data_IF_621871030130
#
_entry.id   IF_621871030130
#
_cell.length_a   1.000
_cell.length_b   1.000
_cell.length_c   1.000
_cell.angle_alpha   90.00
_cell.angle_beta   90.00
_cell.angle_gamma   90.00
#
_symmetry.space_group_name_H-M   'P 1'
#
loop_
_entity.id
_entity.type
_entity.pdbx_description
1 polymer ?
#
# COMPACT_ATOMS: atom_id res chain seq x y z
N UNK A 1 37.23 -12.87 -39.69
CA UNK A 1 37.15 -12.55 -38.31
C UNK A 1 35.68 -11.35 -38.03
N UNK A 2 34.78 -11.90 -37.51
CA UNK A 2 34.37 -11.30 -36.58
C UNK A 2 33.07 -12.76 -35.47
N UNK A 3 33.70 -13.22 -34.63
CA UNK A 3 33.22 -14.20 -33.51
C UNK A 3 33.17 -13.88 -32.24
N UNK A 4 33.73 -12.43 -31.94
CA UNK A 4 33.72 -11.56 -30.67
C UNK A 4 32.01 -10.74 -30.56
N UNK A 5 31.65 -10.51 -31.54
CA UNK A 5 30.63 -9.52 -31.22
C UNK A 5 29.51 -10.47 -30.73
N UNK A 6 28.94 -11.24 -31.06
CA UNK A 6 28.16 -11.89 -30.54
C UNK A 6 27.95 -11.99 -28.88
N UNK A 7 28.57 -12.54 -28.17
CA UNK A 7 29.18 -12.75 -27.11
C UNK A 7 28.66 -11.13 -26.31
N UNK A 8 28.88 -10.05 -26.46
CA UNK A 8 28.98 -8.84 -25.93
C UNK A 8 27.59 -8.44 -26.09
N UNK A 9 26.66 -8.47 -26.77
CA UNK A 9 25.61 -7.96 -27.80
C UNK A 9 24.86 -9.14 -26.41
N UNK A 10 24.79 -10.57 -25.95
CA UNK A 10 24.64 -10.75 -24.92
C UNK A 10 24.74 -10.85 -23.53
N UNK A 11 25.48 -10.21 -23.51
CA UNK A 11 26.08 -9.76 -21.67
C UNK A 11 25.31 -8.49 -21.77
N UNK A 12 25.40 -7.22 -22.62
CA UNK A 12 24.69 -6.47 -22.45
C UNK A 12 23.17 -6.25 -22.80
N UNK A 13 22.58 -7.66 -22.85
CA UNK A 13 20.43 -7.59 -23.13
C UNK A 13 20.83 -8.61 -21.30
N UNK A 14 21.63 -9.34 -21.34
CA UNK A 14 21.02 -9.83 -19.98
C UNK A 14 21.60 -8.47 -18.84
N UNK A 15 22.20 -7.55 -18.70
CA UNK A 15 22.43 -5.96 -18.00
C UNK A 15 21.16 -5.23 -18.41
N UNK A 16 20.63 -5.40 -19.30
CA UNK A 16 19.25 -4.88 -19.28
C UNK A 16 18.35 -5.18 -18.71
N UNK A 17 18.58 -6.47 -18.68
CA UNK A 17 17.35 -6.74 -17.58
C UNK A 17 17.53 -6.88 -16.24
N UNK A 18 18.44 -6.73 -15.35
CA UNK A 18 19.03 -6.89 -14.48
C UNK A 18 18.61 -5.23 -14.00
N UNK A 19 18.74 -4.27 -14.71
CA UNK A 19 18.31 -2.62 -14.82
C UNK A 19 17.17 -2.93 -14.59
N UNK A 20 15.93 -3.30 -14.62
CA UNK A 20 14.53 -3.81 -15.02
C UNK A 20 14.49 -4.22 -13.00
N UNK A 21 15.15 -4.67 -12.71
CA UNK A 21 14.65 -6.01 -11.21
C UNK A 21 14.29 -5.03 -10.59
N UNK A 22 14.09 -4.02 -10.24
CA UNK A 22 13.28 -2.65 -9.25
C UNK A 22 11.96 -2.45 -9.42
N UNK A 23 10.76 -2.83 -9.13
CA UNK A 23 9.66 -2.29 -9.12
C UNK A 23 9.76 -0.97 -8.75
N UNK A 24 9.29 -0.09 -9.72
CA UNK A 24 8.91 1.19 -9.28
C UNK A 24 8.17 1.73 -7.78
N UNK A 25 8.67 2.47 -7.26
CA UNK A 25 7.67 3.06 -6.26
C UNK A 25 6.09 2.75 -6.34
N UNK A 26 5.76 3.74 -6.93
CA UNK A 26 4.54 3.64 -7.78
C UNK A 26 3.82 2.28 -7.82
N UNK A 27 4.43 1.34 -8.25
CA UNK A 27 3.79 0.20 -9.02
C UNK A 27 3.99 -0.74 -7.49
N UNK A 28 4.67 -0.64 -6.56
CA UNK A 28 4.97 -1.33 -5.69
C UNK A 28 4.05 -1.12 -4.61
N UNK A 29 3.84 0.38 -4.31
CA UNK A 29 2.58 1.07 -3.82
C UNK A 29 1.37 0.53 -3.86
N UNK A 30 1.04 0.91 -5.23
CA UNK A 30 -0.25 0.25 -5.72
C UNK A 30 -0.78 -1.43 -5.32
N UNK A 31 0.02 -2.55 -5.67
CA UNK A 31 0.48 -3.69 -5.51
C UNK A 31 0.22 -4.05 -3.64
N UNK A 32 0.69 -2.91 -2.73
CA UNK A 32 0.83 -2.93 -1.86
C UNK A 32 -0.46 -2.39 -0.94
N UNK A 33 -1.64 -1.52 -1.32
CA UNK A 33 -2.34 -1.25 -1.78
C UNK A 33 -3.53 -2.28 -2.32
N UNK A 34 -3.44 -2.83 -3.04
CA UNK A 34 -4.22 -3.92 -3.64
C UNK A 34 -3.93 -5.18 -2.29
N UNK A 35 -3.18 -5.51 -1.88
CA UNK A 35 -3.21 -6.38 -0.78
C UNK A 35 -3.47 -5.82 0.56
N UNK A 36 -3.57 -4.87 0.63
CA UNK A 36 -4.73 -4.45 2.19
C UNK A 36 -6.17 -4.88 1.61
N UNK A 37 -6.41 -4.16 0.85
CA UNK A 37 -7.72 -4.22 0.32
C UNK A 37 -8.35 -5.70 0.38
N UNK A 38 -7.72 -7.01 -0.44
CA UNK A 38 -7.77 -7.95 -0.30
C UNK A 38 -7.66 -8.39 1.12
N UNK A 39 -7.05 -8.17 1.78
CA UNK A 39 -6.83 -8.71 3.11
C UNK A 39 -7.71 -8.62 4.30
N UNK A 40 -8.13 -7.07 3.88
CA UNK A 40 -9.75 -6.64 4.61
C UNK A 40 -10.70 -7.57 4.15
N UNK A 41 -11.11 -7.92 2.69
CA UNK A 41 -11.98 -8.59 1.92
C UNK A 41 -12.35 -10.07 2.71
N UNK A 42 -10.62 -10.62 2.95
CA UNK A 42 -10.78 -11.73 3.25
C UNK A 42 -10.63 -11.88 4.54
N UNK A 43 -10.63 -10.89 5.85
CA UNK A 43 -10.72 -10.93 6.76
C UNK A 43 -9.44 -11.53 7.73
N UNK A 44 -8.38 -11.15 6.55
CA UNK A 44 -6.77 -11.75 7.17
C UNK A 44 -6.20 -10.34 7.36
N UNK A 45 -6.03 -10.42 9.01
CA UNK A 45 -5.73 -9.32 9.83
C UNK A 45 -4.25 -9.20 9.62
N UNK A 46 -3.65 -10.33 9.55
CA UNK A 46 -2.00 -10.38 9.86
C UNK A 46 -1.59 -9.85 8.18
N UNK A 47 -2.79 -10.08 6.89
CA UNK A 47 -1.95 -9.92 5.94
C UNK A 47 -2.30 -8.47 5.16
N UNK A 48 -2.95 -7.49 6.04
CA UNK A 48 -3.41 -5.92 5.79
C UNK A 48 -2.14 -5.15 7.07
N UNK A 49 -1.58 -6.17 8.23
CA UNK A 49 -0.55 -5.54 8.97
C UNK A 49 1.02 -5.89 8.35
N UNK A 50 0.85 -6.85 7.92
CA UNK A 50 2.18 -6.85 6.98
C UNK A 50 2.74 -5.80 5.89
N UNK A 51 1.80 -5.34 5.43
CA UNK A 51 1.86 -3.92 4.64
C UNK A 51 1.92 -2.58 5.39
N UNK A 52 1.98 -2.52 7.16
CA UNK A 52 2.32 -1.85 7.82
C UNK A 52 3.53 -1.62 7.96
N UNK A 53 4.53 -0.57 7.85
CA UNK A 53 5.59 -0.52 8.78
C UNK A 53 5.41 -0.85 10.44
N UNK A 54 6.37 -1.02 11.00
CA UNK A 54 6.53 -1.42 13.05
C UNK A 54 6.26 -0.06 13.15
N UNK A 55 6.41 1.02 13.37
CA UNK A 55 6.29 2.33 13.54
C UNK A 55 5.04 2.94 12.82
N UNK A 56 4.57 2.20 12.33
CA UNK A 56 3.04 2.77 11.95
C UNK A 56 2.31 3.69 12.57
N UNK A 57 1.83 4.59 12.42
CA UNK A 57 0.74 5.91 12.52
C UNK A 57 -0.26 6.26 11.71
N UNK A 58 -1.47 6.12 12.61
CA UNK A 58 -2.49 6.46 11.25
C UNK A 58 -3.66 7.27 11.84
N UNK A 59 -4.33 8.62 11.78
CA UNK A 59 -5.34 9.24 12.22
C UNK A 59 -6.23 10.26 11.38
N UNK A 60 -7.00 10.77 12.35
CA UNK A 60 -7.61 11.65 11.56
C UNK A 60 -6.15 12.79 10.84
N UNK A 61 -6.42 13.67 10.08
CA UNK A 61 -5.33 15.16 9.93
C UNK A 61 -4.77 15.76 11.04
N UNK A 62 -6.14 16.00 11.76
CA UNK A 62 -5.64 17.32 13.06
C UNK A 62 -5.37 16.00 14.11
N UNK A 63 -5.01 14.73 14.32
CA UNK A 63 -4.60 13.77 15.38
C UNK A 63 -4.13 12.14 14.66
N UNK A 64 -2.50 12.21 14.06
CA UNK A 64 -2.44 11.32 13.06
C UNK A 64 -2.00 10.81 14.08
N UNK A 65 -1.81 10.53 15.30
CA UNK A 65 -1.08 9.56 15.86
C UNK A 65 -1.94 8.95 17.34
N UNK A 66 -3.47 8.50 16.89
CA UNK A 66 -4.49 8.07 17.65
C UNK A 66 -4.97 6.56 16.88
N UNK A 67 -4.00 5.79 15.80
CA UNK A 67 -3.88 4.94 15.88
C UNK A 67 -2.53 3.69 15.46
N UNK A 68 -2.25 3.35 15.80
CA UNK A 68 -0.64 2.45 15.92
C UNK A 68 -1.41 1.09 15.22
N UNK A 69 0.10 0.31 15.07
CA UNK A 69 -0.07 -0.48 14.08
C UNK A 69 -0.73 -2.31 15.01
N UNK A 70 -0.49 -1.86 16.34
CA UNK A 70 -1.07 -2.79 17.33
C UNK A 70 -3.52 -2.27 17.40
N UNK A 71 -3.43 -0.93 17.29
CA UNK A 71 -4.59 -0.11 17.07
C UNK A 71 -4.76 -1.29 16.16
N UNK A 72 -4.72 -0.90 15.32
CA UNK A 72 -5.05 -1.61 13.65
C UNK A 72 -5.20 -3.33 13.93
N UNK A 73 -4.66 -3.99 14.33
CA UNK A 73 -4.97 -5.38 14.91
C UNK A 73 -6.26 -5.21 15.70
N UNK A 74 -6.40 -4.49 16.61
CA UNK A 74 -7.56 -4.61 17.49
C UNK A 74 -8.91 -4.45 16.74
N UNK A 75 -8.83 -3.40 16.28
CA UNK A 75 -9.91 -2.25 15.37
C UNK A 75 -10.26 -3.63 14.09
N UNK A 76 -9.08 -3.59 13.04
CA UNK A 76 -10.14 -5.16 11.91
C UNK A 76 -10.40 -6.23 13.22
N UNK A 77 -9.98 -6.98 14.50
CA UNK A 77 -10.61 -8.00 15.13
C UNK A 77 -11.67 -7.43 15.09
N UNK A 78 -12.29 -6.61 15.75
CA UNK A 78 -13.72 -6.15 16.12
C UNK A 78 -14.23 -5.72 14.62
N UNK A 79 -13.81 -5.22 13.77
CA UNK A 79 -14.87 -5.16 12.57
C UNK A 79 -15.02 -6.49 12.05
N UNK A 80 -13.85 -7.53 11.65
CA UNK A 80 -14.48 -9.06 11.30
C UNK A 80 -15.13 -9.53 11.92
N UNK A 81 -15.47 -9.07 13.48
CA UNK A 81 -16.29 -10.16 14.15
C UNK A 81 -18.09 -9.84 13.96
N UNK A 82 -17.52 -8.58 13.96
CA UNK A 82 -18.82 -7.41 13.41
C UNK A 82 -19.69 -7.77 12.41
N UNK A 83 -18.90 -7.48 11.38
CA UNK A 83 -18.92 -7.64 10.24
C UNK A 83 -19.20 -8.93 9.30
N UNK A 84 -19.96 -9.87 8.75
CA UNK A 84 -19.79 -10.68 7.93
C UNK A 84 -19.18 -10.48 6.64
N UNK A 85 -19.39 -9.62 5.93
CA UNK A 85 -18.62 -9.02 4.64
C UNK A 85 -18.33 -7.10 4.92
N UNK A 86 -17.60 -7.30 4.80
CA UNK A 86 -16.60 -5.89 4.52
C UNK A 86 -15.63 -5.94 3.67
N UNK A 87 -15.57 -4.69 3.00
CA UNK A 87 -14.50 -4.46 1.81
C UNK A 87 -14.17 -3.06 2.03
N UNK A 88 -12.95 -2.64 1.42
CA UNK A 88 -12.53 -1.61 0.86
C UNK A 88 -12.46 -1.33 -0.21
N UNK A 89 -12.68 -0.31 -0.82
CA UNK A 89 -12.11 0.15 -2.21
C UNK A 89 -11.14 1.45 -2.28
N UNK A 90 -9.76 1.64 -3.08
CA UNK A 90 -9.20 2.91 -2.99
C UNK A 90 -9.11 2.90 -4.66
N UNK A 91 -9.18 4.38 -4.55
CA UNK A 91 -9.55 4.70 -6.24
C UNK A 91 -8.52 5.93 -6.38
N UNK A 92 -8.15 5.86 -7.30
CA UNK A 92 -6.78 7.91 -7.58
C UNK A 92 -5.98 7.59 -7.06
N UNK A 93 -5.29 6.19 -6.78
CA UNK A 93 -4.02 6.29 -5.61
C UNK A 93 -2.96 7.07 -6.76
N UNK A 94 -2.02 8.36 -6.38
CA UNK A 94 -1.37 9.13 -6.94
C UNK A 94 0.09 8.73 -5.42
N UNK A 95 1.41 8.37 -6.40
CA UNK A 95 2.27 8.34 -5.68
C UNK A 95 3.40 9.40 -6.37
N UNK A 96 4.08 10.11 -4.86
CA UNK A 96 5.12 11.24 -5.01
C UNK A 96 5.83 10.97 -4.30
N UNK A 97 7.39 10.11 -4.82
CA UNK A 97 8.35 9.94 -4.63
C UNK A 97 9.28 11.46 -3.79
N UNK A 98 10.21 11.43 -2.49
CA UNK A 98 10.46 12.19 -2.01
C UNK A 98 11.78 12.41 -2.94
N UNK A 99 12.00 13.71 -3.23
CA UNK A 99 12.80 14.39 -3.88
C UNK A 99 14.14 13.42 -3.20
N UNK A 100 14.46 13.94 -1.72
CA UNK A 100 15.95 13.68 -0.96
C UNK A 100 15.38 12.44 -0.36
N UNK A 101 14.90 11.53 -0.31
CA UNK A 101 14.71 10.47 -0.33
C UNK A 101 13.86 8.79 -0.96
N UNK A 102 14.92 8.25 -1.56
CA UNK A 102 14.34 7.55 -2.49
C UNK A 102 13.35 5.77 -2.36
N UNK A 103 13.79 6.12 -0.66
CA UNK A 103 13.27 4.61 0.15
C UNK A 103 11.99 5.80 0.82
N UNK A 104 11.20 6.26 0.41
CA UNK A 104 10.09 7.24 0.91
C UNK A 104 9.67 8.03 -0.24
N UNK A 105 8.14 7.83 0.19
CA UNK A 105 6.99 8.03 -1.38
C UNK A 105 5.66 8.63 -0.55
N UNK A 106 5.06 9.89 -0.69
CA UNK A 106 4.03 10.10 -0.43
C UNK A 106 3.03 9.28 -1.09
N UNK A 107 1.63 9.11 -0.88
CA UNK A 107 0.49 8.60 -1.87
C UNK A 107 -1.08 9.28 -1.23
N UNK A 108 -1.66 9.88 -2.16
CA UNK A 108 -2.98 10.48 -1.96
C UNK A 108 -4.01 9.52 -2.85
N UNK A 109 -4.88 9.62 -2.08
CA UNK A 109 -5.87 8.40 -2.44
C UNK A 109 -7.38 8.33 -2.18
N UNK A 110 -8.43 8.18 -2.74
CA UNK A 110 -10.04 8.34 -2.03
C UNK A 110 -10.54 6.66 -1.42
N UNK A 111 -10.69 6.38 -0.55
CA UNK A 111 -11.02 5.61 0.31
C UNK A 111 -12.55 5.28 0.64
N UNK A 112 -13.57 4.09 0.12
CA UNK A 112 -14.57 3.82 -0.15
C UNK A 112 -14.95 2.32 0.96
N UNK A 113 -15.82 2.62 1.80
CA UNK A 113 -16.10 1.61 2.62
C UNK A 113 -17.18 0.64 2.41
N UNK A 114 -17.17 -0.91 2.15
CA UNK A 114 -18.02 -1.61 1.39
C UNK A 114 -18.41 -2.66 2.22
N UNK A 115 -19.64 -3.25 2.58
CA UNK A 115 -20.35 -4.26 3.01
C UNK A 115 -20.77 -4.44 4.08
N UNK A 116 -20.84 -3.04 4.85
CA UNK A 116 -20.94 -2.46 6.49
C UNK A 116 -22.58 -3.00 6.56
N UNK A 117 -23.47 -3.67 5.86
CA UNK A 117 -25.10 -4.09 5.90
C UNK A 117 -25.63 -4.25 4.57
N UNK A 118 -25.15 -4.53 3.54
CA UNK A 118 -25.63 -4.81 2.61
C UNK A 118 -26.31 -3.86 1.40
N UNK A 119 -25.92 -3.64 0.36
CA UNK A 119 -25.85 -2.71 -0.67
C UNK A 119 -25.95 -1.62 -0.18
N UNK A 120 -24.50 -0.84 -1.61
CA UNK A 120 -23.93 0.87 -1.69
C UNK A 120 -24.48 1.86 -1.23
N UNK A 121 -25.30 2.30 0.06
CA UNK A 121 -25.90 3.68 0.08
C UNK A 121 -25.34 4.58 0.01
N UNK A 122 -25.97 5.67 -0.56
CA UNK A 122 -25.70 6.89 -1.25
C UNK A 122 -24.71 7.46 -0.09
N UNK A 123 -24.53 6.73 0.94
CA UNK A 123 -23.51 6.97 2.41
C UNK A 123 -22.46 6.41 2.85
N UNK A 124 -22.17 5.65 1.96
CA UNK A 124 -20.73 5.38 1.71
C UNK A 124 -19.56 6.14 2.24
N UNK A 125 -19.07 5.89 3.59
CA UNK A 125 -18.26 6.84 4.16
C UNK A 125 -17.00 6.78 3.27
N UNK A 126 -16.90 7.77 2.50
CA UNK A 126 -15.47 8.18 1.93
C UNK A 126 -14.40 9.22 2.00
N UNK A 127 -13.61 8.97 2.31
CA UNK A 127 -11.91 9.43 2.96
C UNK A 127 -11.27 9.93 2.29
N UNK A 128 -10.87 10.79 1.95
CA UNK A 128 -9.42 11.32 1.06
C UNK A 128 -8.27 10.71 2.16
N UNK A 129 -7.06 9.95 1.83
CA UNK A 129 -6.04 9.74 2.40
C UNK A 129 -4.66 10.37 1.91
N UNK A 130 -3.91 10.32 2.96
CA UNK A 130 -2.85 10.40 2.62
C UNK A 130 -1.93 9.98 3.31
N UNK A 131 -0.79 9.13 2.58
CA UNK A 131 0.10 8.22 3.37
C UNK A 131 1.36 8.47 2.69
N UNK A 132 2.02 8.22 3.70
CA UNK A 132 3.73 7.99 4.43
C UNK A 132 4.42 6.91 3.71
N UNK A 133 4.68 5.86 2.39
CA UNK A 133 5.46 5.03 2.50
C UNK A 133 6.77 5.11 2.65
N UNK A 134 7.40 3.62 3.29
CA UNK A 134 8.95 3.68 3.72
C UNK A 134 9.09 2.13 3.07
N UNK A 135 10.77 2.29 2.38
CA UNK A 135 11.31 0.79 1.28
C UNK A 135 11.79 0.20 3.18
N UNK A 136 10.94 -0.77 3.22
CA UNK A 136 11.98 -1.72 3.87
C UNK A 136 12.85 -3.11 3.21
N UNK A 137 13.80 -2.81 2.98
CA UNK A 137 14.36 -4.04 2.38
C UNK A 137 14.00 -3.79 0.79
N UNK A 138 13.18 -5.14 -0.44
CA UNK A 138 12.80 -4.94 -1.14
C UNK A 138 11.13 -4.38 -1.16
N UNK A 139 10.22 -4.14 -0.21
CA UNK A 139 9.10 -4.11 0.00
C UNK A 139 8.52 -2.45 0.60
N UNK A 140 7.64 -1.72 0.12
CA UNK A 140 7.28 -0.30 0.61
C UNK A 140 6.17 -1.16 1.67
N UNK A 141 6.01 -0.28 2.76
CA UNK A 141 5.42 -0.56 3.96
C UNK A 141 4.82 1.01 4.37
N UNK A 142 3.52 1.23 4.92
CA UNK A 142 2.57 2.08 4.74
C UNK A 142 3.09 2.55 6.34
N UNK A 143 3.78 3.25 6.69
CA UNK A 143 4.19 4.27 7.73
C UNK A 143 3.43 5.32 8.66
N UNK A 144 3.00 6.01 7.56
CA UNK A 144 1.85 7.34 8.14
C UNK A 144 0.46 7.00 7.18
N UNK A 145 -0.68 7.49 7.85
CA UNK A 145 -1.50 7.35 7.14
C UNK A 145 -2.80 8.56 7.82
N UNK A 146 -3.16 9.46 7.41
CA UNK A 146 -3.59 10.48 7.51
C UNK A 146 -5.21 10.56 6.97
N UNK A 147 -6.50 10.59 7.54
CA UNK A 147 -7.46 10.92 7.04
C UNK A 147 -8.45 11.92 6.90
N UNK A 148 -9.02 12.47 5.74
CA UNK A 148 -10.39 13.47 6.01
C UNK A 148 -11.77 12.87 5.67
#
# INVERSE_FOLDING_TARGET
MPRFIAPLAAILLSLALAACSRTPPEQAIREAVGRIEQGIAAHQNAAVRAELAEAFRGGPADDPGRLDKAGVQRLLAGYFLRYKHIGVVVTGVTVEPLAHADDQAWSDASVLLTGADGLIPEAGRHYRVRGLWVREGSDWRLRELHWE
#
